data_IF_466951916067
#
_entry.id   IF_466951916067
#
_cell.length_a   1.000
_cell.length_b   1.000
_cell.length_c   1.000
_cell.angle_alpha   90.00
_cell.angle_beta   90.00
_cell.angle_gamma   90.00
#
_symmetry.space_group_name_H-M   'P 1'
#
loop_
_entity.id
_entity.type
_entity.pdbx_description
1 polymer ?
#
# COMPACT_ATOMS: atom_id res chain seq x y z
N UNK A 1 1.84 7.82 -22.78
CA UNK A 1 2.99 8.90 -21.99
C UNK A 1 2.51 8.64 -20.21
N UNK A 2 3.10 8.19 -19.34
CA UNK A 2 2.43 7.74 -17.81
C UNK A 2 2.45 9.36 -17.85
N UNK A 3 0.73 9.25 -17.09
CA UNK A 3 0.09 10.13 -16.24
C UNK A 3 1.22 10.64 -14.94
N UNK A 4 1.82 11.27 -14.90
CA UNK A 4 2.54 12.13 -14.02
C UNK A 4 1.76 12.28 -12.41
N UNK A 5 1.25 11.52 -11.84
CA UNK A 5 0.66 11.20 -10.70
C UNK A 5 1.03 12.79 -9.61
N UNK A 6 0.12 13.69 -9.42
CA UNK A 6 0.57 14.64 -8.35
C UNK A 6 0.95 14.45 -7.49
N UNK A 7 2.45 14.51 -6.80
CA UNK A 7 2.71 13.88 -5.45
C UNK A 7 3.61 14.93 -4.41
N UNK A 8 3.44 15.45 -3.15
CA UNK A 8 4.24 15.91 -2.95
C UNK A 8 4.63 14.72 -1.77
N UNK A 9 6.10 15.00 -1.60
CA UNK A 9 7.14 14.62 -0.29
C UNK A 9 7.37 15.51 0.20
N UNK A 10 6.51 15.17 2.01
CA UNK A 10 7.44 16.09 2.69
C UNK A 10 8.15 15.47 3.86
N UNK A 11 9.38 15.98 4.36
CA UNK A 11 9.89 15.06 5.78
C UNK A 11 10.30 15.76 6.70
N UNK A 12 9.95 15.67 7.95
CA UNK A 12 10.18 16.25 9.09
C UNK A 12 11.21 15.51 10.02
N UNK A 13 11.65 16.06 10.97
CA UNK A 13 12.80 15.66 11.39
C UNK A 13 12.66 15.89 12.87
N UNK A 14 12.30 14.70 14.15
CA UNK A 14 12.03 15.47 15.70
C UNK A 14 13.33 14.58 16.37
N UNK A 15 12.88 14.59 17.83
CA UNK A 15 13.74 13.95 18.88
C UNK A 15 12.47 13.93 19.77
N UNK A 16 12.36 12.62 20.02
CA UNK A 16 11.32 11.80 20.88
C UNK A 16 11.94 11.87 22.35
N UNK A 17 11.73 12.31 23.48
CA UNK A 17 11.82 12.10 24.86
C UNK A 17 10.96 11.00 25.61
N UNK A 18 11.52 10.23 26.51
CA UNK A 18 10.92 9.45 27.14
C UNK A 18 9.52 9.63 28.01
N UNK A 19 8.52 9.04 27.46
CA UNK A 19 7.03 9.90 27.69
C UNK A 19 6.37 10.91 27.18
N UNK A 20 6.86 11.27 25.71
CA UNK A 20 6.74 12.55 25.22
C UNK A 20 5.72 11.72 24.21
N UNK A 21 4.63 12.17 23.68
CA UNK A 21 4.13 12.03 22.03
C UNK A 21 3.82 13.23 21.59
N UNK A 22 4.28 13.31 20.16
CA UNK A 22 4.57 14.19 19.13
C UNK A 22 3.74 14.12 18.69
N UNK A 23 2.73 14.92 18.14
CA UNK A 23 1.60 15.24 17.08
C UNK A 23 2.11 16.14 16.30
N UNK A 24 1.35 15.24 14.64
CA UNK A 24 1.46 16.26 13.44
C UNK A 24 -0.19 16.69 13.09
N UNK A 25 0.49 18.14 12.28
CA UNK A 25 -0.85 18.07 11.43
C UNK A 25 -0.65 18.49 10.43
N UNK A 26 -0.82 17.76 8.77
CA UNK A 26 -0.97 18.60 7.74
C UNK A 26 -2.13 19.06 6.95
N UNK A 27 -1.77 20.23 6.12
CA UNK A 27 -3.37 20.62 5.76
C UNK A 27 -2.75 21.59 3.95
N UNK A 28 -4.22 21.15 3.86
CA UNK A 28 -3.74 22.58 1.92
C UNK A 28 -3.71 20.97 1.28
N UNK A 29 -3.50 20.07 1.39
CA UNK A 29 -3.53 18.44 1.00
C UNK A 29 -4.78 17.78 -0.12
N UNK A 30 -4.52 17.29 -1.41
CA UNK A 30 -5.84 17.00 -1.88
C UNK A 30 -6.50 16.13 -1.59
N UNK A 31 -7.81 16.70 -1.04
CA UNK A 31 -8.89 15.83 -0.41
C UNK A 31 -9.54 14.51 -1.38
N UNK A 32 -8.94 13.25 -0.59
CA UNK A 32 -9.36 12.11 -1.22
C UNK A 32 -8.13 11.53 -1.80
N UNK A 33 -7.15 12.32 -1.97
CA UNK A 33 -5.78 11.56 -2.58
C UNK A 33 -4.89 10.33 -1.83
N UNK A 34 -4.28 9.43 -2.26
CA UNK A 34 -3.71 8.43 -1.06
C UNK A 34 -2.46 8.86 -0.36
N UNK A 35 -2.26 8.93 0.89
CA UNK A 35 -0.80 8.81 1.49
C UNK A 35 -0.33 7.37 1.83
N UNK A 36 0.89 7.88 2.52
CA UNK A 36 1.75 7.24 2.76
C UNK A 36 2.84 7.51 3.88
N UNK A 37 2.50 7.41 4.90
CA UNK A 37 3.40 8.07 6.18
C UNK A 37 4.04 7.03 6.57
N UNK A 38 5.75 7.05 6.90
CA UNK A 38 6.77 6.28 7.76
C UNK A 38 7.21 6.77 8.33
N UNK A 39 7.69 6.31 9.86
CA UNK A 39 8.99 7.09 10.78
C UNK A 39 9.66 6.30 10.77
N UNK A 40 10.74 6.59 10.35
CA UNK A 40 12.47 6.04 10.51
C UNK A 40 13.16 6.21 11.60
N UNK A 41 14.07 5.58 12.26
CA UNK A 41 14.81 5.81 13.40
C UNK A 41 16.32 4.99 13.64
N UNK A 42 17.68 5.87 13.87
CA UNK A 42 18.56 4.61 14.15
C UNK A 42 18.07 4.52 15.83
N UNK A 43 17.74 5.71 16.77
CA UNK A 43 17.58 6.06 18.04
C UNK A 43 16.86 4.97 18.96
N UNK A 44 15.86 5.12 18.39
CA UNK A 44 14.21 4.37 18.91
C UNK A 44 13.56 3.31 18.04
N UNK A 45 12.92 2.77 18.80
CA UNK A 45 11.67 1.91 18.48
C UNK A 45 10.02 2.32 18.08
N UNK A 46 10.10 3.34 16.90
CA UNK A 46 8.69 4.18 16.88
C UNK A 46 7.50 3.61 16.93
N UNK A 47 6.64 4.18 17.37
CA UNK A 47 4.75 4.01 17.58
C UNK A 47 4.13 4.90 16.67
N UNK A 48 3.73 5.23 15.65
CA UNK A 48 3.16 5.46 14.55
C UNK A 48 1.50 5.69 14.76
N UNK A 49 0.79 6.84 15.25
CA UNK A 49 -0.31 6.68 14.92
C UNK A 49 -1.25 7.25 14.39
N UNK A 50 -2.33 7.09 13.27
CA UNK A 50 -3.18 8.27 12.68
C UNK A 50 -4.88 8.34 13.26
N UNK A 51 -4.99 9.80 13.43
CA UNK A 51 -5.95 10.60 14.57
C UNK A 51 -6.96 11.22 13.71
N UNK A 52 -8.11 10.76 14.26
CA UNK A 52 -8.90 11.96 13.59
C UNK A 52 -8.92 13.11 14.16
N UNK A 53 -9.95 13.69 13.30
CA UNK A 53 -9.98 15.56 13.89
C UNK A 53 -10.50 16.14 15.11
N UNK A 54 -11.04 14.66 16.00
CA UNK A 54 -10.96 15.04 17.25
C UNK A 54 -9.93 14.61 18.20
N UNK A 55 -9.00 14.13 17.27
CA UNK A 55 -7.35 13.68 17.95
C UNK A 55 -7.98 12.48 18.57
N UNK A 56 -8.67 11.12 18.09
CA UNK A 56 -8.48 9.57 18.45
C UNK A 56 -8.55 9.16 17.57
N UNK A 57 -7.80 7.63 18.42
CA UNK A 57 -7.17 6.85 17.39
C UNK A 57 -7.93 6.27 16.42
N UNK A 58 -7.62 6.56 15.08
CA UNK A 58 -7.99 5.91 13.93
C UNK A 58 -7.24 4.57 13.80
N UNK A 59 -5.87 4.11 13.79
CA UNK A 59 -5.08 2.91 13.85
C UNK A 59 -3.81 3.48 14.18
N UNK A 60 -2.49 2.97 14.68
CA UNK A 60 -1.23 2.46 14.95
C UNK A 60 -0.84 1.53 14.13
N UNK A 61 0.83 1.59 14.08
CA UNK A 61 1.56 0.34 13.84
C UNK A 61 2.70 1.07 14.40
N UNK A 62 3.54 0.10 14.73
CA UNK A 62 4.90 -0.02 15.27
C UNK A 62 6.03 -0.76 14.72
N UNK A 63 5.31 -1.90 13.49
CA UNK A 63 6.36 -2.56 12.84
C UNK A 63 5.96 -2.66 11.28
N UNK A 64 6.69 -3.28 10.66
CA UNK A 64 5.90 -3.54 9.22
C UNK A 64 6.45 -5.09 9.11
N UNK A 65 5.20 -5.82 8.26
CA UNK A 65 5.31 -7.45 8.39
C UNK A 65 6.19 -7.71 8.09
N UNK A 66 7.28 -7.37 7.24
CA UNK A 66 8.30 -7.74 6.38
C UNK A 66 9.63 -7.99 7.09
N UNK A 67 9.09 -7.28 8.61
CA UNK A 67 10.38 -7.54 10.01
C UNK A 67 10.86 -6.38 9.87
N UNK A 68 10.18 -5.41 9.20
CA UNK A 68 11.20 -4.02 9.20
C UNK A 68 10.25 -3.20 10.54
N UNK A 69 11.35 -2.68 11.59
CA UNK A 69 11.03 -2.18 12.91
C UNK A 69 10.23 -0.53 12.29
N UNK A 70 10.09 0.07 11.46
CA UNK A 70 10.09 1.14 11.55
C UNK A 70 8.43 1.26 10.54
N UNK A 71 7.35 1.96 11.86
CA UNK A 71 6.43 2.12 11.38
C UNK A 71 5.68 2.86 10.10
N UNK A 72 4.57 2.14 9.67
CA UNK A 72 4.22 2.60 7.78
C UNK A 72 2.28 2.89 8.37
N UNK A 73 1.88 3.84 7.78
CA UNK A 73 0.55 3.65 7.36
C UNK A 73 -0.07 3.94 6.42
N UNK A 74 -1.03 3.62 6.12
CA UNK A 74 -1.52 4.22 4.39
C UNK A 74 -2.60 4.77 4.58
N UNK A 75 -3.43 5.67 3.56
CA UNK A 75 -4.78 5.89 3.35
C UNK A 75 -5.09 7.00 2.80
N UNK A 76 -6.35 7.40 2.63
CA UNK A 76 -6.14 8.86 2.04
C UNK A 76 -6.79 9.90 3.23
N UNK A 77 -6.40 10.95 2.32
CA UNK A 77 -6.70 12.23 2.63
C UNK A 77 -7.33 12.49 2.95
N UNK A 78 -8.25 12.98 4.35
CA UNK A 78 -9.43 13.72 4.46
C UNK A 78 -10.30 14.62 4.05
N UNK A 79 -11.53 14.62 3.53
CA UNK A 79 -12.17 15.50 2.81
C UNK A 79 -12.11 16.71 3.13
N UNK A 80 -11.21 17.56 3.94
CA UNK A 80 -10.97 18.57 4.09
C UNK A 80 -9.63 18.78 3.95
N UNK A 81 -8.67 18.36 3.29
CA UNK A 81 -7.65 18.46 3.09
C UNK A 81 -6.15 18.25 4.10
N UNK A 82 -6.83 17.33 5.14
CA UNK A 82 -5.84 17.43 6.08
C UNK A 82 -5.97 15.60 6.47
N UNK A 83 -4.39 15.08 7.48
CA UNK A 83 -4.30 14.79 8.04
C UNK A 83 -3.51 14.88 9.28
N UNK A 84 -3.58 14.20 9.98
CA UNK A 84 -3.17 14.17 11.48
C UNK A 84 -2.70 12.72 12.16
N UNK A 85 -1.39 13.09 12.30
CA UNK A 85 -0.43 11.58 13.33
C UNK A 85 0.00 12.20 14.35
N UNK A 86 0.22 10.94 14.97
CA UNK A 86 1.28 11.38 16.46
C UNK A 86 2.14 9.87 16.16
N UNK A 87 3.56 10.82 17.00
CA UNK A 87 4.35 9.96 17.08
C UNK A 87 4.86 9.53 18.43
N UNK A 88 5.13 8.28 19.44
CA UNK A 88 5.00 7.72 20.13
C UNK A 88 6.45 7.08 20.20
N UNK A 89 7.01 5.92 21.18
CA UNK A 89 7.93 4.66 21.54
C UNK A 89 6.94 3.45 21.54
N UNK A 90 7.65 2.21 21.05
CA UNK A 90 6.77 1.03 21.43
C UNK A 90 6.06 0.42 22.27
N UNK A 91 5.21 0.02 22.42
CA UNK A 91 4.34 -0.67 23.71
C UNK A 91 3.18 1.08 23.92
N UNK A 92 3.31 1.86 23.49
CA UNK A 92 2.63 3.31 24.22
C UNK A 92 1.44 3.48 23.17
N UNK A 93 0.72 1.99 22.77
CA UNK A 93 -0.58 1.98 22.13
C UNK A 93 -1.62 2.98 22.29
N UNK A 94 -2.11 3.83 23.49
CA UNK A 94 -2.79 4.53 24.03
C UNK A 94 -2.75 5.85 23.51
N UNK A 95 -1.35 6.28 23.22
CA UNK A 95 -0.49 7.35 22.90
C UNK A 95 -0.93 8.27 23.81
N UNK A 96 -0.42 8.08 25.16
CA UNK A 96 -0.62 8.58 26.29
C UNK A 96 1.14 9.10 27.17
N UNK A 97 1.80 9.01 26.58
CA UNK A 97 3.47 8.88 27.15
C UNK A 97 3.94 7.52 27.59
N UNK A 98 3.18 6.52 27.30
CA UNK A 98 3.35 5.41 28.74
C UNK A 98 5.11 4.53 27.96
N UNK A 99 5.96 5.14 27.43
CA UNK A 99 6.80 4.26 26.87
C UNK A 99 8.44 4.75 27.40
N UNK A 100 9.56 4.36 27.18
CA UNK A 100 11.00 4.91 27.54
C UNK A 100 12.01 5.30 26.19
N UNK A 101 11.14 5.24 25.07
CA UNK A 101 11.89 5.13 24.40
C UNK A 101 12.29 6.89 23.78
N UNK A 102 13.74 7.06 23.38
CA UNK A 102 13.90 8.23 23.13
C UNK A 102 15.10 8.28 22.14
N UNK A 103 15.16 9.57 21.29
CA UNK A 103 16.01 9.88 20.30
C UNK A 103 15.50 10.69 18.69
N UNK A 104 16.59 10.62 18.18
CA UNK A 104 16.07 11.33 16.82
C UNK A 104 15.43 10.41 16.17
N UNK A 105 14.64 10.54 15.01
CA UNK A 105 13.59 10.53 14.26
C UNK A 105 13.26 11.16 13.04
N UNK A 106 13.07 10.49 11.72
CA UNK A 106 12.52 11.08 10.64
C UNK A 106 10.94 10.63 10.15
N UNK A 107 10.00 11.74 10.13
CA UNK A 107 8.82 11.38 9.68
C UNK A 107 8.72 11.70 8.39
N UNK A 108 8.38 10.63 7.04
CA UNK A 108 8.38 10.72 6.04
C UNK A 108 6.84 10.86 5.08
N UNK A 109 6.10 11.79 4.79
CA UNK A 109 4.62 11.91 4.44
C UNK A 109 5.22 11.76 2.31
N UNK A 110 4.43 11.05 2.27
CA UNK A 110 4.34 11.07 0.86
C UNK A 110 2.81 10.98 0.06
N UNK A 111 2.10 11.91 -0.41
CA UNK A 111 1.01 11.83 -1.32
C UNK A 111 1.02 12.25 -2.12
N UNK A 112 -0.22 11.17 -2.78
CA UNK A 112 -0.56 11.01 -4.14
C UNK A 112 -2.02 11.03 -4.81
N UNK A 113 -1.89 11.00 -6.00
CA UNK A 113 -3.59 11.25 -6.38
C UNK A 113 -4.10 9.50 -6.61
N UNK A 114 -5.51 9.61 -6.10
CA UNK A 114 -5.85 8.15 -6.24
C UNK A 114 -5.38 7.89 -7.98
N UNK A 115 -5.32 6.69 -8.67
CA UNK A 115 -5.02 6.37 -10.10
C UNK A 115 -6.53 5.94 -10.30
N UNK A 116 -7.39 6.63 -10.83
CA UNK A 116 -8.75 6.68 -11.33
C UNK A 116 -8.53 5.95 -12.76
N UNK A 117 -9.67 4.96 -12.72
CA UNK A 117 -9.71 3.95 -13.95
C UNK A 117 -9.49 5.09 -15.47
N UNK A 118 -9.06 4.13 -16.24
CA UNK A 118 -9.08 4.95 -18.07
C UNK A 118 -10.25 4.82 -18.57
N UNK A 119 -10.75 6.00 -18.70
CA UNK A 119 -11.96 6.31 -19.64
C UNK A 119 -11.75 5.44 -21.25
N UNK A 120 -13.48 4.80 -21.26
CA UNK A 120 -13.06 3.74 -23.04
C UNK A 120 -12.45 4.71 -24.24
N UNK A 121 -12.47 5.92 -23.93
CA UNK A 121 -11.76 6.96 -25.30
C UNK A 121 -10.11 6.50 -24.75
N UNK A 122 -9.98 5.96 -24.28
CA UNK A 122 -8.09 5.98 -24.10
C UNK A 122 -7.78 4.44 -24.03
N UNK A 123 -8.27 3.91 -24.30
CA UNK A 123 -8.40 2.12 -24.63
C UNK A 123 -7.80 2.29 -26.11
N UNK A 124 -6.70 1.59 -25.99
CA UNK A 124 -6.00 1.39 -27.22
C UNK A 124 -5.64 -0.19 -27.48
N UNK A 125 -6.18 -0.44 -29.22
CA UNK A 125 -5.95 -1.87 -28.90
C UNK A 125 -4.10 -1.70 -29.26
N UNK A 126 -3.18 -2.50 -28.39
CA UNK A 126 -3.02 -3.83 -28.50
C UNK A 126 -3.10 -4.60 -27.42
N UNK A 127 -2.59 -6.29 -27.64
CA UNK A 127 -2.26 -7.38 -26.42
C UNK A 127 -1.22 -6.46 -25.25
N UNK A 128 -1.53 -6.90 -23.91
CA UNK A 128 -1.17 -6.96 -22.73
C UNK A 128 0.53 -5.99 -23.23
N UNK A 129 0.18 -4.79 -22.60
CA UNK A 129 2.11 -4.02 -22.24
C UNK A 129 2.72 -5.20 -21.31
N UNK A 130 3.42 -5.05 -21.52
CA UNK A 130 4.76 -5.83 -20.52
C UNK A 130 4.43 -6.61 -19.94
N UNK A 131 3.31 -7.84 -20.11
CA UNK A 131 2.44 -8.82 -19.42
C UNK A 131 4.46 -10.09 -18.43
N UNK A 132 5.21 -10.45 -19.31
CA UNK A 132 6.27 -10.96 -18.18
C UNK A 132 7.21 -10.26 -17.76
N UNK A 133 6.70 -8.44 -17.24
CA UNK A 133 7.21 -7.54 -16.65
C UNK A 133 9.06 -7.57 -17.05
N UNK A 134 9.01 -7.83 -18.07
CA UNK A 134 11.15 -8.06 -18.71
C UNK A 134 11.47 -6.44 -19.57
N UNK A 135 10.54 -5.38 -19.02
CA UNK A 135 10.93 -3.87 -19.00
C UNK A 135 11.69 -3.44 -18.02
N UNK A 136 11.93 -4.37 -16.79
CA UNK A 136 12.54 -4.16 -15.49
C UNK A 136 11.51 -3.15 -14.21
N UNK A 137 10.51 -2.69 -15.10
CA UNK A 137 9.51 -1.36 -14.23
C UNK A 137 8.13 -1.96 -15.11
N UNK A 138 7.04 -1.35 -13.87
CA UNK A 138 5.91 -1.51 -14.34
C UNK A 138 4.96 -0.77 -15.63
N UNK A 139 5.98 -0.61 -17.15
CA UNK A 139 5.75 0.14 -18.17
C UNK A 139 4.16 -0.44 -18.52
N UNK A 140 3.09 0.18 -18.53
CA UNK A 140 1.80 -0.37 -18.76
C UNK A 140 1.21 -0.53 -17.76
N UNK A 141 1.37 -0.61 -16.83
CA UNK A 141 0.75 -1.00 -15.41
C UNK A 141 0.80 -0.33 -14.09
N UNK A 142 -0.23 -0.07 -13.92
CA UNK A 142 -0.47 0.84 -12.68
C UNK A 142 -0.51 0.05 -11.48
N UNK A 143 0.33 0.15 -10.68
CA UNK A 143 0.15 -0.05 -9.08
C UNK A 143 -0.63 0.86 -8.26
N UNK A 144 -0.87 -0.47 -7.01
CA UNK A 144 -0.96 0.28 -5.45
C UNK A 144 -0.56 -0.55 -4.65
N UNK A 145 -0.20 -0.14 -3.35
CA UNK A 145 0.76 -0.88 -2.65
C UNK A 145 2.32 -1.35 -3.03
N UNK A 146 2.91 -2.15 -2.22
CA UNK A 146 4.04 -2.52 -1.99
C UNK A 146 4.38 -3.56 -3.26
N UNK A 147 4.36 -2.79 -4.30
CA UNK A 147 4.61 -4.15 -5.98
C UNK A 147 5.89 -3.71 -5.96
N UNK A 148 6.64 -4.93 -6.66
CA UNK A 148 8.22 -4.34 -6.91
C UNK A 148 8.51 -5.08 -8.02
N UNK A 149 10.01 -4.75 -9.23
CA UNK A 149 10.22 -5.81 -10.19
C UNK A 149 11.50 -6.73 -9.65
N UNK A 150 10.81 -7.98 -9.37
CA UNK A 150 12.21 -8.65 -8.60
C UNK A 150 12.20 -10.22 -9.96
N UNK A 151 13.83 -10.46 -9.61
CA UNK A 151 14.42 -11.90 -10.14
C UNK A 151 13.61 -13.38 -9.67
N UNK A 152 14.75 -14.44 -9.39
CA UNK A 152 14.00 -15.54 -8.78
C UNK A 152 14.74 -15.26 -7.09
N UNK A 153 15.27 -14.32 -6.78
CA UNK A 153 15.80 -13.92 -5.17
C UNK A 153 14.74 -13.87 -4.49
N UNK A 154 13.70 -14.13 -4.48
CA UNK A 154 12.34 -13.79 -4.09
C UNK A 154 11.75 -15.10 -4.18
N UNK A 155 12.36 -16.33 -3.87
CA UNK A 155 12.25 -17.47 -4.21
C UNK A 155 11.10 -18.45 -5.02
N UNK A 156 10.82 -17.52 -5.90
CA UNK A 156 9.79 -18.47 -7.33
C UNK A 156 11.22 -17.86 -8.96
N UNK A 157 11.37 -18.56 -9.23
CA UNK A 157 12.04 -18.14 -10.47
C UNK A 157 10.72 -17.23 -11.80
N UNK A 158 11.25 -16.23 -12.54
CA UNK A 158 10.61 -15.60 -13.28
C UNK A 158 10.48 -16.47 -14.52
N UNK A 159 9.32 -16.69 -15.23
CA UNK A 159 8.65 -17.40 -16.30
C UNK A 159 9.05 -17.46 -17.65
N UNK A 160 9.00 -16.34 -18.10
CA UNK A 160 9.62 -15.31 -19.30
C UNK A 160 10.95 -14.98 -19.80
N UNK A 161 11.42 -14.42 -18.07
CA UNK A 161 12.78 -14.12 -18.85
C UNK A 161 13.42 -13.87 -17.24
N UNK A 162 13.56 -13.46 -17.09
CA UNK A 162 14.52 -12.20 -15.81
C UNK A 162 14.04 -11.46 -14.89
N UNK A 163 12.60 -11.55 -15.19
CA UNK A 163 11.70 -10.27 -14.06
C UNK A 163 10.86 -10.94 -14.05
N UNK A 164 10.16 -10.60 -12.75
CA UNK A 164 8.71 -10.94 -12.15
C UNK A 164 8.00 -9.59 -11.66
N UNK A 165 6.71 -9.35 -11.46
CA UNK A 165 6.16 -8.43 -10.99
C UNK A 165 6.19 -9.63 -9.14
N UNK A 166 6.61 -8.82 -8.40
CA UNK A 166 6.30 -8.94 -6.52
C UNK A 166 5.51 -7.64 -6.07
N UNK A 167 4.26 -8.73 -5.55
CA UNK A 167 3.80 -7.94 -5.08
C UNK A 167 3.44 -8.45 -3.21
N UNK A 168 3.65 -7.86 -2.23
CA UNK A 168 3.83 -7.81 -1.02
C UNK A 168 2.29 -7.47 -0.01
N UNK A 169 2.44 -7.75 0.96
CA UNK A 169 1.82 -7.53 2.12
C UNK A 169 2.11 -6.66 3.59
N UNK A 170 3.72 -6.62 3.12
CA UNK A 170 4.57 -6.64 4.09
C UNK A 170 5.09 -5.09 4.57
N UNK A 171 4.67 -4.57 3.53
CA UNK A 171 4.91 -2.68 3.68
C UNK A 171 4.13 -1.74 3.26
N UNK A 172 4.01 -0.96 2.46
CA UNK A 172 3.31 -0.28 2.05
C UNK A 172 1.60 -0.15 1.77
N UNK A 173 0.58 -1.08 2.69
CA UNK A 173 -0.25 -1.54 1.78
C UNK A 173 -1.60 -1.14 2.06
N UNK A 174 -2.33 -1.23 1.03
CA UNK A 174 -3.55 -0.21 1.47
C UNK A 174 -4.70 -1.17 1.68
N UNK A 175 -6.10 -0.47 2.63
CA UNK A 175 -7.51 -1.15 2.50
C UNK A 175 -7.69 -1.78 1.39
N UNK A 176 -8.71 -3.09 1.82
CA UNK A 176 -9.48 -3.74 1.13
C UNK A 176 -10.03 -3.21 0.31
N UNK A 177 -10.86 -2.09 0.78
CA UNK A 177 -12.01 -0.71 0.13
C UNK A 177 -11.20 0.01 -0.87
N UNK A 178 -9.89 -0.14 -0.47
CA UNK A 178 -9.39 0.76 -1.83
C UNK A 178 -8.57 0.30 -2.61
N UNK A 179 -8.31 -1.33 -2.36
CA UNK A 179 -7.86 -2.20 -3.72
C UNK A 179 -9.49 -1.84 -4.74
N UNK A 180 -10.27 -2.29 -3.62
CA UNK A 180 -11.80 -2.54 -4.63
C UNK A 180 -12.05 -1.60 -5.76
N UNK A 181 -11.80 -0.42 -4.85
CA UNK A 181 -11.98 0.67 -6.31
C UNK A 181 -10.99 1.15 -6.60
N UNK A 182 -9.65 0.73 -6.47
CA UNK A 182 -8.57 0.29 -7.79
C UNK A 182 -8.58 -0.67 -8.36
N UNK A 183 -9.68 -1.88 -8.25
CA UNK A 183 -9.65 -2.72 -9.33
C UNK A 183 -10.96 -2.25 -10.02
N UNK A 184 -11.43 -1.96 -9.76
CA UNK A 184 -13.20 -1.35 -10.08
C UNK A 184 -14.00 -2.51 -9.83
N UNK A 185 -13.67 -3.10 -8.54
CA UNK A 185 -14.71 -3.73 -8.45
C UNK A 185 -15.87 -3.52 -7.24
N UNK A 186 -16.87 -3.77 -7.49
CA UNK A 186 -18.12 -3.61 -6.55
C UNK A 186 -17.37 -3.27 -4.65
N UNK A 187 -17.93 -2.41 -3.83
CA UNK A 187 -17.60 -2.38 -2.32
C UNK A 187 -17.77 -3.96 -1.80
N UNK A 188 -17.00 -4.48 -1.11
CA UNK A 188 -16.90 -5.66 -0.58
C UNK A 188 -16.93 -7.02 -1.46
N UNK A 189 -16.33 -7.11 -2.42
CA UNK A 189 -15.83 -7.68 -3.36
C UNK A 189 -15.26 -9.18 -2.89
N UNK A 190 -14.14 -7.93 -2.18
CA UNK A 190 -12.64 -8.75 -1.33
C UNK A 190 -13.12 -9.40 0.05
N UNK A 191 -14.08 -9.40 0.68
CA UNK A 191 -15.15 -9.53 1.78
C UNK A 191 -15.51 -11.02 1.42
N UNK A 192 -15.07 -12.02 2.68
CA UNK A 192 -15.38 -12.97 2.46
C UNK A 192 -14.99 -14.06 1.94
N UNK A 193 -14.15 -13.85 0.71
CA UNK A 193 -13.57 -14.47 -0.88
C UNK A 193 -13.72 -15.94 -0.40
N UNK A 194 -12.60 -16.01 0.95
CA UNK A 194 -12.19 -17.55 1.58
C UNK A 194 -12.92 -17.79 2.91
N UNK A 195 -14.36 -17.12 2.78
CA UNK A 195 -14.94 -17.34 4.53
C UNK A 195 -14.24 -16.30 5.66
N UNK A 196 -13.28 -15.28 5.18
CA UNK A 196 -12.70 -14.39 5.68
C UNK A 196 -12.38 -13.34 5.12
N UNK A 197 -12.34 -12.15 5.87
CA UNK A 197 -12.44 -10.38 5.35
C UNK A 197 -10.22 -10.23 4.71
N UNK A 198 -10.75 -9.27 3.53
CA UNK A 198 -9.57 -8.94 3.46
C UNK A 198 -9.66 -7.76 4.14
N UNK A 199 -8.14 -7.59 4.37
CA UNK A 199 -7.81 -6.56 5.71
C UNK A 199 -6.95 -5.27 4.53
N UNK A 200 -5.93 -5.94 3.94
CA UNK A 200 -4.95 -4.91 3.23
C UNK A 200 -4.21 -5.64 2.30
N UNK A 201 -3.50 -5.14 1.57
CA UNK A 201 -2.69 -5.80 0.59
C UNK A 201 -1.97 -4.88 -0.65
N UNK A 202 -1.82 -5.44 -1.32
CA UNK A 202 -1.00 -4.82 -3.24
C UNK A 202 -1.92 -5.10 -4.37
N UNK A 203 -2.25 -4.47 -5.38
CA UNK A 203 -2.26 -4.99 -6.34
C UNK A 203 -1.84 -4.20 -7.62
N UNK A 204 -1.93 -4.93 -9.06
CA UNK A 204 -1.22 -4.16 -9.97
C UNK A 204 -2.61 -4.41 -11.21
N UNK A 205 -2.61 -3.43 -11.85
CA UNK A 205 -3.73 -3.66 -13.23
C UNK A 205 -3.31 -3.24 -14.20
N UNK A 206 -3.77 -3.47 -15.20
CA UNK A 206 -3.87 -3.39 -16.83
C UNK A 206 -4.93 -3.28 -17.26
N UNK A 207 -5.69 -2.31 -18.59
CA UNK A 207 -6.43 -2.19 -19.16
C UNK A 207 -6.22 -2.60 -20.71
N UNK A 208 -7.26 -3.31 -20.95
CA UNK A 208 -6.50 -3.73 -22.89
C UNK A 208 -8.16 -4.26 -23.51
N UNK A 209 -7.86 -4.27 -24.83
CA UNK A 209 -9.14 -4.48 -25.54
C UNK A 209 -8.93 -6.06 -26.11
N UNK A 210 -10.00 -6.64 -25.21
CA UNK A 210 -9.80 -8.07 -26.06
C UNK A 210 -11.00 -8.47 -27.37
N UNK A 211 -11.19 -9.20 -28.29
CA UNK A 211 -11.93 -9.84 -28.90
C UNK A 211 -12.86 -10.37 -28.41
N UNK A 212 -14.06 -11.45 -28.46
CA UNK A 212 -14.77 -12.56 -28.24
C UNK A 212 -13.82 -13.64 -28.71
N UNK A 213 -13.36 -14.68 -27.97
CA UNK A 213 -12.36 -15.72 -28.34
C UNK A 213 -10.40 -15.57 -28.42
N UNK A 214 -9.98 -14.13 -27.95
CA UNK A 214 -8.81 -14.52 -27.43
C UNK A 214 -8.52 -14.81 -26.03
N UNK A 215 -7.33 -15.23 -25.85
CA UNK A 215 -7.35 -16.11 -24.88
C UNK A 215 -6.54 -15.54 -23.94
N UNK A 216 -6.79 -15.18 -23.03
CA UNK A 216 -5.97 -14.53 -21.37
C UNK A 216 -4.99 -15.71 -20.87
N UNK A 217 -3.88 -15.75 -20.81
CA UNK A 217 -3.12 -16.64 -19.65
C UNK A 217 -2.39 -15.55 -18.50
N UNK A 218 -2.51 -16.26 -17.72
CA UNK A 218 -2.25 -16.22 -16.32
C UNK A 218 -0.81 -16.92 -15.64
N UNK A 219 0.36 -16.60 -15.33
CA UNK A 219 1.03 -17.13 -14.67
C UNK A 219 1.61 -16.68 -13.48
N UNK A 220 0.86 -16.99 -12.12
CA UNK A 220 1.28 -16.56 -10.84
C UNK A 220 1.51 -17.50 -10.01
N UNK A 221 2.30 -17.07 -8.87
CA UNK A 221 2.59 -18.26 -7.34
C UNK A 221 1.80 -17.02 -6.29
N UNK A 222 1.74 -17.82 -5.59
CA UNK A 222 1.38 -17.45 -3.76
C UNK A 222 2.25 -18.10 -3.10
N UNK A 223 3.10 -16.93 -2.72
CA UNK A 223 4.12 -17.07 -1.58
C UNK A 223 4.17 -16.79 -0.55
N UNK A 224 3.82 -17.74 0.54
CA UNK A 224 3.36 -17.12 1.91
C UNK A 224 4.28 -17.59 2.90
N UNK A 225 4.81 -17.15 4.30
CA UNK A 225 5.21 -16.90 5.02
C UNK A 225 3.92 -17.49 6.60
N UNK A 226 3.16 -17.68 6.26
CA UNK A 226 1.91 -18.11 7.08
C UNK A 226 2.93 -19.19 7.72
N UNK A 227 1.92 -19.31 9.67
CA UNK A 227 2.71 -20.84 10.35
C UNK A 227 1.45 -21.60 10.18
N UNK A 228 1.86 -23.25 10.51
CA UNK A 228 0.67 -24.20 10.27
C UNK A 228 0.55 -24.53 11.66
N UNK A 229 -0.74 -24.47 12.07
CA UNK A 229 -1.73 -23.99 12.03
C UNK A 229 -1.84 -22.60 10.89
N UNK A 230 -2.85 -22.17 10.10
CA UNK A 230 -2.73 -20.42 9.45
C UNK A 230 -3.47 -20.12 10.90
N UNK A 231 -3.18 -18.93 11.55
CA UNK A 231 -3.95 -18.03 12.29
C UNK A 231 -4.63 -16.77 11.53
N UNK A 232 -3.86 -16.56 10.33
CA UNK A 232 -4.83 -15.53 9.60
C UNK A 232 -4.79 -16.54 8.44
N UNK A 233 -4.96 -15.65 7.19
CA UNK A 233 -5.59 -16.13 6.33
C UNK A 233 -5.28 -15.60 4.92
N UNK A 234 -3.78 -15.26 4.50
CA UNK A 234 -3.65 -14.64 3.04
C UNK A 234 -3.69 -15.43 1.87
N UNK A 235 -4.34 -14.70 0.99
CA UNK A 235 -4.57 -15.32 -0.19
C UNK A 235 -4.30 -14.14 -1.38
N UNK A 236 -3.80 -14.94 -2.74
CA UNK A 236 -3.76 -13.65 -3.48
C UNK A 236 -5.06 -14.17 -4.64
N UNK A 237 -4.98 -13.37 -5.59
CA UNK A 237 -6.04 -13.97 -6.49
C UNK A 237 -5.68 -12.64 -7.92
N UNK A 238 -6.31 -13.50 -9.24
CA UNK A 238 -6.66 -12.59 -10.36
C UNK A 238 -7.97 -12.35 -10.65
N UNK A 239 -8.32 -11.23 -10.77
CA UNK A 239 -9.99 -10.80 -11.61
C UNK A 239 -9.51 -10.61 -12.57
N UNK A 240 -10.36 -10.64 -13.73
CA UNK A 240 -10.76 -9.75 -15.25
C UNK A 240 -12.28 -9.42 -14.69
N UNK A 241 -12.62 -8.08 -15.24
CA UNK A 241 -14.21 -7.31 -15.52
C UNK A 241 -13.57 -6.88 -16.39
N UNK A 242 -14.80 -6.68 -17.22
CA UNK A 242 -15.44 -5.77 -18.36
C UNK A 242 -15.18 -4.60 -17.95
N UNK A 243 -15.33 -3.75 -18.30
CA UNK A 243 -15.49 -2.05 -18.68
C UNK A 243 -17.17 -2.26 -19.00
N UNK A 244 -17.72 -1.19 -18.47
CA UNK A 244 -19.14 -0.95 -18.37
C UNK A 244 -19.46 0.79 -18.48
#
# INVERSE_FOLDING_TARGET
>A
MPTTIPSINLTVNGNLNSGEVESFSFSGLEAGSLFIVEVTSEDLDPLLGLLDNDGDIITINDDQADGNFFPILTGRVAADGTIDFAISGTRDLDLTGLHFENGDYSLSLKTFSFPELPTETQLIKPQIINGGFESGDFTGWTTIGEATIEDSEVGSDPTEGTSQAFLSTGGAVFSDSILEEFLGLAPGSLDNLINWDATQGSAIRQTFQAEAGDILTFDWNFLTNEEVPPIFNDFSFVSSSPFC
#
